data_IF_039739250216
#
_entry.id   IF_039739250216
#
_cell.length_a   1.000
_cell.length_b   1.000
_cell.length_c   1.000
_cell.angle_alpha   90.00
_cell.angle_beta   90.00
_cell.angle_gamma   90.00
#
_symmetry.space_group_name_H-M   'P 1'
#
loop_
_entity.id
_entity.type
_entity.pdbx_description
1 polymer ?
#
# COMPACT_ATOMS: atom_id res chain seq x y z
N UNK A 1 5.10 -9.84 15.75
CA UNK A 1 5.22 -8.97 14.04
C UNK A 1 4.06 -7.86 14.72
N UNK A 2 4.36 -6.43 14.17
CA UNK A 2 3.53 -5.84 14.18
C UNK A 2 2.03 -5.61 13.81
N UNK A 3 0.78 -5.50 14.57
CA UNK A 3 -0.47 -5.58 14.02
C UNK A 3 -0.57 -4.59 12.18
N UNK A 4 0.22 -3.55 12.02
CA UNK A 4 -0.22 -3.11 11.06
C UNK A 4 1.04 -3.11 9.99
N UNK A 5 1.99 -4.05 10.53
CA UNK A 5 2.55 -4.49 9.62
C UNK A 5 1.75 -6.06 8.63
N UNK A 6 0.77 -6.81 9.56
CA UNK A 6 0.48 -7.94 9.26
C UNK A 6 -0.87 -7.29 8.39
N UNK A 7 -1.58 -6.30 8.60
CA UNK A 7 -2.47 -5.57 7.77
C UNK A 7 -1.77 -5.04 6.25
N UNK A 8 -0.61 -4.28 6.62
CA UNK A 8 -0.08 -3.83 5.04
C UNK A 8 0.51 -5.00 4.53
N UNK A 9 0.91 -6.18 4.69
CA UNK A 9 1.54 -7.37 4.00
C UNK A 9 -0.19 -7.91 3.71
N UNK A 10 -0.91 -8.06 4.26
CA UNK A 10 -2.43 -8.50 3.59
C UNK A 10 -3.19 -7.54 2.43
N UNK A 11 -2.98 -6.67 3.08
CA UNK A 11 -3.81 -5.49 1.85
C UNK A 11 -2.57 -5.26 0.44
N UNK A 12 -1.23 -5.27 0.69
CA UNK A 12 -0.74 -5.39 -0.48
C UNK A 12 -0.70 -6.65 -1.31
N UNK A 13 -0.89 -7.65 -0.60
CA UNK A 13 -0.53 -8.77 -1.57
C UNK A 13 -2.10 -8.53 -2.03
N UNK A 14 -3.52 -8.42 -1.36
CA UNK A 14 -4.83 -7.90 -2.38
C UNK A 14 -4.55 -7.09 -3.43
N UNK A 15 -3.99 -6.02 -3.29
CA UNK A 15 -4.04 -4.91 -3.85
C UNK A 15 -3.13 -5.18 -5.30
N UNK A 16 -2.25 -6.10 -5.11
CA UNK A 16 -0.98 -6.27 -6.23
C UNK A 16 -2.05 -7.46 -7.42
N UNK A 17 -3.12 -7.96 -6.56
CA UNK A 17 -3.73 -8.91 -7.54
C UNK A 17 -5.28 -8.45 -8.32
N UNK A 18 -5.64 -7.48 -8.10
CA UNK A 18 -6.76 -6.27 -8.47
C UNK A 18 -6.45 -5.89 -9.67
N UNK A 19 -5.35 -5.47 -10.01
CA UNK A 19 -4.43 -4.97 -11.26
C UNK A 19 -4.61 -6.21 -12.53
N UNK A 20 -4.19 -7.22 -11.62
CA UNK A 20 -3.70 -8.78 -12.50
C UNK A 20 -5.16 -8.85 -12.90
N UNK A 21 -6.11 -9.01 -12.36
CA UNK A 21 -7.85 -9.56 -12.59
C UNK A 21 -8.27 -8.54 -13.45
N UNK A 22 -8.06 -7.40 -13.01
CA UNK A 22 -8.77 -6.47 -14.36
C UNK A 22 -7.95 -6.72 -15.57
N UNK A 23 -6.64 -6.52 -15.65
CA UNK A 23 -5.89 -6.95 -17.30
C UNK A 23 -6.67 -8.09 -17.98
N UNK A 24 -6.13 -9.24 -17.16
CA UNK A 24 -6.95 -10.60 -17.34
C UNK A 24 -8.54 -10.35 -17.61
N UNK A 25 -8.93 -9.82 -17.93
CA UNK A 25 -10.78 -9.65 -18.19
C UNK A 25 -11.86 -10.10 -16.93
N UNK A 26 -10.54 -10.47 -15.60
CA UNK A 26 -11.58 -11.65 -14.45
C UNK A 26 -12.28 -10.29 -14.02
N UNK A 27 -12.46 -8.93 -14.18
CA UNK A 27 -13.00 -8.17 -13.46
C UNK A 27 -13.57 -7.34 -13.62
N UNK A 28 -14.65 -6.50 -13.93
CA UNK A 28 -14.74 -4.96 -14.55
C UNK A 28 -13.93 -3.80 -13.80
N UNK A 29 -13.76 -2.66 -14.50
CA UNK A 29 -13.52 -1.45 -13.74
C UNK A 29 -13.65 -0.96 -12.85
N UNK A 30 -15.35 -0.95 -12.63
CA UNK A 30 -16.36 -0.76 -11.40
C UNK A 30 -15.98 -1.86 -10.68
N UNK A 31 -15.90 -2.98 -10.29
CA UNK A 31 -15.24 -4.11 -9.69
C UNK A 31 -13.80 -3.83 -8.94
N UNK A 32 -12.75 -3.48 -9.82
CA UNK A 32 -11.57 -3.24 -9.45
C UNK A 32 -11.32 -1.88 -8.26
N UNK A 33 -12.04 -0.62 -9.02
CA UNK A 33 -12.74 0.39 -8.46
C UNK A 33 -12.96 0.59 -7.39
N UNK A 34 -13.76 -0.49 -7.06
CA UNK A 34 -14.37 -1.08 -5.46
C UNK A 34 -13.54 -1.69 -4.85
N UNK A 35 -12.87 -2.78 -5.34
CA UNK A 35 -11.99 -3.19 -4.23
C UNK A 35 -10.49 -2.32 -4.22
N UNK A 36 -9.80 -1.78 -4.97
CA UNK A 36 -8.98 -0.68 -4.78
C UNK A 36 -9.29 0.33 -3.95
N UNK A 37 -10.40 1.09 -3.66
CA UNK A 37 -11.15 1.83 -3.19
C UNK A 37 -10.96 1.56 -0.90
N UNK A 38 -11.38 0.12 -1.55
CA UNK A 38 -11.73 -0.47 -0.18
C UNK A 38 -10.45 -0.70 0.60
N UNK A 39 -9.17 -1.08 -0.31
CA UNK A 39 -8.25 -1.28 0.74
C UNK A 39 -7.73 -0.01 0.81
N UNK A 40 -7.70 0.81 0.09
CA UNK A 40 -7.35 2.11 0.03
C UNK A 40 -8.11 3.03 1.76
N UNK A 41 -9.03 2.47 2.17
CA UNK A 41 -9.97 3.05 3.12
C UNK A 41 -9.46 2.02 4.13
N UNK A 42 -8.80 1.09 4.07
CA UNK A 42 -8.42 0.49 5.24
C UNK A 42 -7.01 0.77 5.43
N UNK A 43 -6.04 0.98 4.41
CA UNK A 43 -4.72 1.69 4.59
C UNK A 43 -4.78 2.71 5.31
N UNK A 44 -5.77 3.90 5.16
CA UNK A 44 -5.95 5.00 5.41
C UNK A 44 -6.44 5.07 7.28
N UNK A 45 -7.30 3.75 7.26
CA UNK A 45 -7.38 3.51 9.04
C UNK A 45 -5.73 3.14 9.47
N UNK A 46 -5.30 2.14 9.43
CA UNK A 46 -4.06 1.78 9.81
C UNK A 46 -3.12 2.78 9.75
N UNK A 47 -2.53 3.57 8.57
CA UNK A 47 -1.80 4.66 8.79
C UNK A 47 -2.33 5.99 9.90
N UNK A 48 -3.09 6.26 10.22
CA UNK A 48 -4.13 7.64 10.91
C UNK A 48 -3.97 6.84 12.61
N UNK A 49 -4.14 5.38 12.58
CA UNK A 49 -3.67 5.04 13.96
C UNK A 49 -2.59 4.94 14.35
N UNK A 50 -1.12 4.50 13.32
CA UNK A 50 0.00 4.90 13.61
C UNK A 50 0.29 5.86 13.70
N UNK A 51 0.09 7.18 12.80
CA UNK A 51 0.40 8.08 12.89
C UNK A 51 0.48 9.44 14.54
N UNK A 52 -0.57 8.51 15.19
CA UNK A 52 -0.60 9.53 16.29
C UNK A 52 0.19 8.27 17.39
N UNK A 53 0.49 7.24 17.31
CA UNK A 53 1.74 6.72 18.35
C UNK A 53 2.75 7.56 17.77
N UNK A 54 3.78 7.31 19.73
CA UNK A 54 4.99 8.15 19.63
C UNK A 54 6.01 6.56 20.18
N UNK A 55 6.66 6.04 19.11
CA UNK A 55 7.35 4.82 19.01
C UNK A 55 8.34 4.68 20.42
N UNK A 56 8.76 3.80 21.05
CA UNK A 56 9.87 3.72 21.55
C UNK A 56 11.35 4.15 20.90
N UNK A 57 12.27 4.40 21.02
CA UNK A 57 13.73 5.16 19.93
C UNK A 57 14.23 4.01 19.75
N UNK A 58 13.98 2.61 20.28
CA UNK A 58 14.39 1.45 19.44
C UNK A 58 13.94 1.25 18.39
N UNK A 59 12.61 1.79 18.15
CA UNK A 59 11.90 0.98 17.39
C UNK A 59 11.61 2.37 15.88
N UNK A 60 12.27 3.66 16.28
CA UNK A 60 12.11 4.78 15.94
C UNK A 60 11.65 4.56 13.81
N UNK A 61 12.86 3.94 13.31
CA UNK A 61 13.40 3.61 12.30
C UNK A 61 12.76 2.98 11.65
N UNK A 62 12.17 1.30 12.43
CA UNK A 62 10.54 0.94 11.89
C UNK A 62 9.70 1.02 11.60
N UNK A 63 9.30 2.34 12.96
CA UNK A 63 8.19 2.93 12.67
C UNK A 63 8.09 4.12 11.29
N UNK A 64 9.02 4.39 11.15
CA UNK A 64 9.28 5.96 10.41
C UNK A 64 9.22 5.04 9.04
N UNK A 65 9.85 3.70 8.58
CA UNK A 65 9.31 3.10 7.33
C UNK A 65 8.42 2.83 7.44
N UNK A 66 7.80 2.45 8.31
CA UNK A 66 6.13 1.45 8.11
C UNK A 66 5.63 2.75 8.16
N UNK A 67 5.41 3.82 8.37
CA UNK A 67 4.67 4.78 7.82
C UNK A 67 4.65 5.35 6.09
N UNK A 68 6.03 5.48 6.16
CA UNK A 68 6.93 5.93 4.71
C UNK A 68 5.72 4.87 3.91
N UNK A 69 6.17 3.25 3.88
CA UNK A 69 5.83 2.64 3.39
C UNK A 69 4.43 2.35 3.40
N UNK A 70 3.71 2.37 4.30
CA UNK A 70 1.75 2.45 4.04
C UNK A 70 1.55 3.88 3.03
N UNK A 71 1.89 5.66 3.28
CA UNK A 71 1.99 6.55 2.72
C UNK A 71 2.04 6.24 1.03
N UNK A 72 2.80 5.73 0.88
CA UNK A 72 3.57 5.01 -0.57
C UNK A 72 2.74 4.27 -1.08
N UNK A 73 2.08 3.31 -0.25
CA UNK A 73 1.07 2.36 -0.69
C UNK A 73 -0.21 2.95 -0.76
N UNK A 74 -0.70 4.31 0.05
CA UNK A 74 -1.94 4.84 -0.27
C UNK A 74 -2.10 5.61 -1.74
N UNK A 75 -0.68 6.04 -2.27
CA UNK A 75 -0.54 6.92 -3.44
C UNK A 75 -0.41 5.49 -4.27
N UNK A 76 0.17 4.34 -4.35
CA UNK A 76 -0.18 3.35 -5.56
C UNK A 76 -1.40 3.11 -5.58
N UNK A 77 -2.61 2.76 -4.81
CA UNK A 77 -3.77 2.67 -4.96
C UNK A 77 -4.35 3.77 -5.35
N UNK A 78 -4.07 5.00 -4.77
CA UNK A 78 -4.79 6.09 -5.75
C UNK A 78 -4.41 5.93 -6.85
N UNK A 79 -3.26 6.06 -7.49
CA UNK A 79 -3.01 5.76 -8.56
C UNK A 79 -3.48 4.94 -9.42
N UNK A 80 -3.95 3.66 -8.88
CA UNK A 80 -4.47 2.98 -9.64
C UNK A 80 -5.86 3.14 -9.34
N UNK A 81 -6.79 3.60 -8.54
CA UNK A 81 -8.13 3.55 -8.53
C UNK A 81 -8.40 5.07 -10.01
N UNK A 82 -7.59 5.65 -9.97
CA UNK A 82 -7.40 6.98 -11.13
C UNK A 82 -7.46 6.14 -12.71
N UNK A 83 -6.65 5.12 -12.68
CA UNK A 83 -6.65 4.15 -13.94
C UNK A 83 -7.83 3.52 -14.24
N UNK A 84 -8.47 2.54 -13.04
CA UNK A 84 -9.73 1.97 -13.45
C UNK A 84 -10.59 2.92 -13.44
N UNK A 85 -10.78 4.39 -12.86
CA UNK A 85 -12.25 5.60 -13.22
C UNK A 85 -11.67 6.13 -14.58
N UNK A 86 -10.36 6.10 -15.02
CA UNK A 86 -10.34 6.70 -16.22
C UNK A 86 -9.34 6.38 -17.79
N UNK A 87 -8.87 5.22 -17.62
CA UNK A 87 -8.48 4.38 -17.84
C UNK A 87 -7.10 4.81 -18.91
N UNK A 88 -6.61 6.25 -18.14
CA UNK A 88 -5.57 6.69 -18.47
C UNK A 88 -3.97 6.21 -17.76
N UNK A 89 -3.49 5.71 -19.01
CA UNK A 89 -2.03 5.37 -18.56
C UNK A 89 -0.65 5.67 -17.69
N UNK A 90 -1.20 7.33 -17.93
CA UNK A 90 -0.09 7.76 -17.05
C UNK A 90 -0.39 7.48 -15.78
N UNK A 91 -1.90 6.84 -15.14
CA UNK A 91 -1.68 6.75 -13.73
C UNK A 91 -1.71 5.11 -13.54
N UNK A 92 -1.24 4.16 -14.86
CA UNK A 92 -0.72 3.07 -14.60
C UNK A 92 0.54 2.91 -14.27
N UNK A 93 1.50 3.84 -15.15
CA UNK A 93 2.72 4.51 -15.02
C UNK A 93 3.07 4.75 -13.34
N UNK A 94 2.51 5.72 -12.84
CA UNK A 94 2.05 6.21 -11.90
C UNK A 94 2.19 5.25 -10.61
N UNK A 95 1.26 4.63 -10.98
CA UNK A 95 0.83 3.30 -9.77
C UNK A 95 2.15 2.41 -9.93
N UNK A 96 2.55 1.72 -10.92
CA UNK A 96 3.70 1.26 -11.27
C UNK A 96 5.23 1.55 -10.41
N UNK A 97 5.23 2.91 -10.38
CA UNK A 97 6.20 3.57 -9.67
C UNK A 97 6.26 3.46 -8.14
N UNK A 98 5.15 3.60 -7.66
CA UNK A 98 4.36 3.69 -6.36
C UNK A 98 4.78 2.36 -5.72
N UNK A 99 4.11 1.32 -6.69
CA UNK A 99 4.44 -0.18 -6.00
C UNK A 99 6.15 -0.59 -6.08
N UNK A 100 6.84 -0.26 -6.86
CA UNK A 100 8.03 0.01 -6.65
C UNK A 100 8.83 0.36 -5.15
N UNK A 101 8.63 1.45 -5.06
CA UNK A 101 8.88 2.64 -3.82
C UNK A 101 8.47 1.65 -2.57
N UNK A 102 7.09 1.51 -2.62
CA UNK A 102 6.10 0.77 -1.19
C UNK A 102 7.01 -0.33 -1.35
N UNK A 103 7.31 -1.56 -2.26
CA UNK A 103 8.18 -2.47 -1.98
C UNK A 103 9.34 -2.22 -1.27
N UNK A 104 10.31 -1.48 -2.00
CA UNK A 104 11.73 -0.80 -1.15
C UNK A 104 11.48 -0.46 -0.22
N UNK A 105 10.70 0.03 -0.05
CA UNK A 105 10.58 0.48 1.67
C UNK A 105 10.20 -0.28 2.73
N UNK A 106 9.24 -1.27 2.20
CA UNK A 106 8.73 -2.35 2.95
C UNK A 106 9.88 -3.50 3.27
N UNK A 107 10.68 -3.88 2.33
CA UNK A 107 11.97 -4.38 2.22
C UNK A 107 12.80 -3.79 3.49
N UNK A 108 13.33 -2.14 3.48
CA UNK A 108 13.85 -2.02 4.12
C UNK A 108 13.66 -1.31 6.17
N UNK A 109 12.04 -1.77 6.07
CA UNK A 109 11.32 -2.14 7.48
C UNK A 109 11.57 -3.37 7.82
N UNK A 110 11.57 -4.43 7.15
CA UNK A 110 11.64 -5.88 7.52
C UNK A 110 13.37 -5.53 7.92
N UNK A 111 14.12 -5.37 7.13
CA UNK A 111 15.51 -5.80 7.44
C UNK A 111 15.96 -4.64 8.81
N UNK A 112 15.40 -4.01 8.99
CA UNK A 112 15.35 -3.27 10.33
C UNK A 112 14.94 -4.05 11.55
N UNK A 113 13.77 -4.48 11.32
CA UNK A 113 12.82 -5.24 12.70
C UNK A 113 13.90 -6.95 12.38
N UNK A 114 14.54 -7.12 11.59
CA UNK A 114 15.58 -8.23 12.12
C UNK A 114 16.52 -8.12 12.70
N UNK A 115 17.09 -6.58 13.30
CA UNK A 115 18.46 -6.00 14.33
C UNK A 115 17.47 -5.82 15.58
N UNK A 116 16.33 -5.40 15.51
CA UNK A 116 15.21 -4.99 16.69
C UNK A 116 15.07 -6.04 17.82
#
# INVERSE_FOLDING_TARGET
>A
MDRAWIEYTEDFVYASGILDRYVKGNITAERALTATSSVYLLNSRTLFELQDMEPPEKYANYYDLTLQTLTTFQDYLWSLGKYFETTDTKYAALSSNYYNMTSNLAQRGLEEAMFI
#
